data_IF_663794108045
#
_entry.id   IF_663794108045
#
_cell.length_a   1.000
_cell.length_b   1.000
_cell.length_c   1.000
_cell.angle_alpha   90.00
_cell.angle_beta   90.00
_cell.angle_gamma   90.00
#
_symmetry.space_group_name_H-M   'P 1'
#
loop_
_entity.id
_entity.type
_entity.pdbx_description
1 polymer ?
#
# COMPACT_ATOMS: atom_id res chain seq x y z
N UNK A 1 -79.41 -6.42 -23.06
CA UNK A 1 -80.20 -4.76 -22.97
C UNK A 1 -78.80 -3.92 -22.36
N UNK A 2 -78.96 -2.04 -22.82
CA UNK A 2 -78.59 -1.13 -22.34
C UNK A 2 -77.32 -1.25 -22.31
N UNK A 3 -76.69 -0.64 -23.32
CA UNK A 3 -75.87 1.14 -23.57
C UNK A 3 -75.96 1.48 -21.93
N UNK A 4 -74.49 2.58 -22.52
CA UNK A 4 -74.20 3.99 -22.42
C UNK A 4 -72.91 3.80 -22.17
N UNK A 5 -72.27 4.08 -23.46
CA UNK A 5 -72.07 5.97 -23.79
C UNK A 5 -70.57 6.09 -22.71
N UNK A 6 -69.56 6.40 -23.76
CA UNK A 6 -68.67 7.37 -24.29
C UNK A 6 -68.40 8.26 -22.97
N UNK A 7 -67.69 8.57 -22.77
CA UNK A 7 -66.66 9.90 -22.57
C UNK A 7 -65.23 9.90 -23.04
N UNK A 8 -65.10 10.60 -24.22
CA UNK A 8 -63.45 10.97 -24.87
C UNK A 8 -63.36 12.00 -24.16
N UNK A 9 -62.24 11.57 -23.62
CA UNK A 9 -61.84 12.44 -22.73
C UNK A 9 -60.47 13.16 -23.47
N UNK A 10 -60.07 13.68 -24.62
CA UNK A 10 -58.55 14.17 -25.06
C UNK A 10 -58.36 15.14 -24.41
N UNK A 11 -57.08 14.81 -23.41
CA UNK A 11 -56.30 15.13 -22.86
C UNK A 11 -54.91 15.42 -23.52
N UNK A 12 -54.59 16.10 -24.43
CA UNK A 12 -53.33 16.44 -25.31
C UNK A 12 -52.22 17.37 -23.94
N UNK A 13 -51.56 16.42 -23.59
CA UNK A 13 -50.47 16.46 -22.41
C UNK A 13 -49.18 16.40 -23.35
N UNK A 14 -48.59 17.15 -23.77
CA UNK A 14 -46.79 17.54 -23.78
C UNK A 14 -46.04 16.72 -23.09
N UNK A 15 -45.79 15.54 -23.55
CA UNK A 15 -44.65 14.88 -22.64
C UNK A 15 -43.38 15.65 -23.44
N UNK A 16 -42.74 16.96 -22.45
CA UNK A 16 -41.54 17.21 -22.28
C UNK A 16 -40.60 15.71 -22.14
N UNK A 17 -39.97 15.26 -23.23
CA UNK A 17 -38.98 14.38 -23.00
C UNK A 17 -37.37 14.91 -22.94
N UNK A 18 -37.43 15.36 -20.85
CA UNK A 18 -36.18 15.20 -20.96
C UNK A 18 -35.10 14.47 -21.15
N UNK A 19 -34.59 14.54 -21.91
CA UNK A 19 -32.95 13.58 -22.38
C UNK A 19 -32.20 14.19 -20.98
N UNK A 20 -32.22 12.87 -19.96
CA UNK A 20 -31.79 13.28 -18.91
C UNK A 20 -30.18 12.61 -19.37
N UNK A 21 -29.34 13.02 -19.95
CA UNK A 21 -28.03 12.88 -20.22
C UNK A 21 -27.21 12.16 -18.63
N UNK A 22 -27.25 11.46 -17.83
CA UNK A 22 -26.35 10.57 -17.47
C UNK A 22 -25.29 10.46 -17.50
N UNK A 23 -24.61 11.69 -17.28
CA UNK A 23 -23.18 12.13 -17.37
C UNK A 23 -22.88 11.52 -16.00
N UNK A 24 -22.20 9.80 -16.61
CA UNK A 24 -21.49 8.84 -15.24
C UNK A 24 -20.21 9.23 -15.47
N UNK A 25 -20.02 10.45 -14.57
CA UNK A 25 -18.83 11.05 -14.01
C UNK A 25 -18.29 9.87 -13.13
N UNK A 26 -17.36 9.02 -13.81
CA UNK A 26 -16.76 7.82 -13.18
C UNK A 26 -15.76 9.19 -12.66
N UNK A 27 -16.15 9.34 -11.41
CA UNK A 27 -15.31 10.25 -9.85
C UNK A 27 -14.22 8.68 -9.74
N UNK A 28 -13.18 8.69 -10.61
CA UNK A 28 -11.88 8.29 -10.17
C UNK A 28 -11.93 8.94 -8.90
N UNK A 29 -12.37 7.96 -7.66
CA UNK A 29 -11.82 8.28 -6.43
C UNK A 29 -10.37 7.60 -6.09
N UNK A 30 -9.42 8.65 -6.30
CA UNK A 30 -8.38 8.92 -5.77
C UNK A 30 -8.21 8.46 -4.57
N UNK A 31 -8.01 7.34 -4.04
CA UNK A 31 -7.96 7.21 -2.62
C UNK A 31 -6.41 7.88 -2.00
N UNK A 32 -6.84 9.12 -1.54
CA UNK A 32 -5.93 9.87 -0.78
C UNK A 32 -5.27 8.73 0.00
N UNK A 33 -4.23 8.47 -0.23
CA UNK A 33 -3.01 7.25 0.37
C UNK A 33 -3.26 8.19 1.57
N UNK A 34 -3.51 8.14 3.02
CA UNK A 34 -3.77 8.70 3.85
C UNK A 34 -1.86 8.98 4.37
N UNK A 35 -1.40 10.06 3.93
CA UNK A 35 -0.32 10.57 4.33
C UNK A 35 0.14 10.80 5.79
N UNK A 36 0.20 9.18 6.14
CA UNK A 36 0.92 9.03 7.55
C UNK A 36 1.85 9.73 7.82
N UNK A 37 2.36 10.83 8.72
CA UNK A 37 3.34 11.39 9.09
C UNK A 37 4.87 10.63 9.52
N UNK A 38 6.07 11.24 8.82
CA UNK A 38 7.06 10.13 9.05
C UNK A 38 7.58 9.63 10.17
N UNK A 39 7.49 8.65 10.65
CA UNK A 39 7.85 7.71 11.88
C UNK A 39 9.76 7.13 11.66
N UNK A 40 10.10 7.02 13.25
CA UNK A 40 11.18 6.10 12.61
C UNK A 40 11.48 5.10 13.65
N UNK A 41 11.59 4.04 12.48
CA UNK A 41 11.69 2.38 13.15
C UNK A 41 13.01 1.86 13.23
N UNK A 42 13.13 1.34 14.55
CA UNK A 42 14.56 0.41 14.70
C UNK A 42 14.32 -0.86 14.83
N UNK A 43 15.23 -1.64 13.49
CA UNK A 43 15.26 -2.91 13.30
C UNK A 43 16.48 -3.47 12.88
N UNK A 44 16.53 -4.62 11.85
CA UNK A 44 18.03 -5.23 11.04
C UNK A 44 17.72 -4.85 10.02
N UNK A 45 18.13 -4.98 9.05
CA UNK A 45 18.15 -5.21 7.37
C UNK A 45 18.24 -6.42 7.61
N UNK A 46 17.13 -7.09 6.75
CA UNK A 46 17.30 -8.47 6.68
C UNK A 46 16.62 -8.80 5.13
N UNK A 47 16.38 -10.19 4.66
CA UNK A 47 15.88 -9.77 3.42
C UNK A 47 14.19 -10.80 3.53
N UNK A 48 14.00 -10.65 2.43
CA UNK A 48 12.30 -11.20 2.44
C UNK A 48 12.03 -13.02 2.44
N UNK A 49 13.33 -13.70 2.51
CA UNK A 49 13.41 -14.66 2.58
C UNK A 49 13.35 -14.97 4.01
N UNK A 50 14.46 -14.62 4.86
CA UNK A 50 14.41 -15.06 5.87
C UNK A 50 14.31 -13.91 7.07
N UNK A 51 13.38 -13.29 6.64
CA UNK A 51 12.69 -12.18 7.46
C UNK A 51 13.55 -12.08 8.93
N UNK A 52 12.87 -12.19 10.11
CA UNK A 52 12.67 -12.29 11.61
C UNK A 52 14.38 -13.20 12.09
N UNK A 53 14.28 -14.21 11.21
CA UNK A 53 15.42 -14.88 11.34
C UNK A 53 16.42 -15.50 10.49
N UNK A 54 17.71 -15.92 10.58
CA UNK A 54 18.42 -15.98 9.97
C UNK A 54 19.07 -17.57 9.88
N UNK A 55 19.68 -17.92 8.71
CA UNK A 55 20.09 -19.43 8.92
C UNK A 55 21.43 -19.48 9.96
N UNK A 56 20.94 -21.19 10.83
CA UNK A 56 22.16 -21.48 11.62
C UNK A 56 23.50 -21.52 10.98
N UNK A 57 24.71 -20.86 11.71
CA UNK A 57 25.71 -21.28 11.32
C UNK A 57 26.20 -20.04 10.43
N UNK A 58 25.14 -19.01 9.93
CA UNK A 58 25.62 -18.04 8.83
C UNK A 58 25.43 -16.84 9.50
N UNK A 59 26.55 -15.51 9.46
CA UNK A 59 26.51 -14.27 10.08
C UNK A 59 25.36 -13.84 9.13
N UNK A 60 24.74 -12.57 9.91
CA UNK A 60 23.60 -12.02 9.22
C UNK A 60 23.38 -11.29 8.39
N UNK A 61 25.13 -10.61 8.18
CA UNK A 61 25.05 -9.89 6.75
C UNK A 61 25.71 -10.68 5.20
N UNK A 62 26.03 -12.23 5.86
CA UNK A 62 26.06 -12.85 4.57
C UNK A 62 24.97 -13.40 4.17
N UNK A 63 23.94 -13.98 5.19
CA UNK A 63 23.03 -14.07 4.75
C UNK A 63 21.73 -13.43 4.29
N UNK A 64 22.05 -11.97 4.73
CA UNK A 64 21.09 -11.08 4.10
C UNK A 64 21.55 -10.67 2.55
N UNK A 65 22.65 -10.64 2.46
CA UNK A 65 23.56 -10.49 1.29
C UNK A 65 22.80 -11.54 0.32
N UNK A 66 23.38 -12.71 0.47
CA UNK A 66 23.30 -14.08 -0.48
C UNK A 66 21.44 -14.37 -0.51
N UNK A 67 20.42 -14.06 0.36
CA UNK A 67 19.13 -14.01 -0.01
C UNK A 67 18.42 -13.00 -0.66
N UNK A 68 19.13 -11.70 -0.39
CA UNK A 68 18.86 -10.89 -1.33
C UNK A 68 19.29 -10.68 -2.62
N UNK A 69 20.04 -11.16 -3.47
CA UNK A 69 20.20 -11.43 -4.65
C UNK A 69 18.77 -12.18 -5.18
N UNK A 70 18.28 -12.65 -4.88
CA UNK A 70 16.97 -13.37 -5.46
C UNK A 70 15.47 -12.93 -4.89
N UNK A 71 16.12 -11.77 -3.37
CA UNK A 71 14.73 -11.33 -3.05
C UNK A 71 14.73 -10.43 -2.33
N UNK A 72 14.18 -9.33 -1.82
CA UNK A 72 14.53 -8.15 -1.53
C UNK A 72 14.57 -7.87 0.09
N UNK A 73 15.23 -6.50 0.41
CA UNK A 73 15.80 -5.88 1.42
C UNK A 73 14.35 -5.99 2.41
N UNK A 74 14.07 -5.95 3.14
CA UNK A 74 13.62 -5.98 4.87
C UNK A 74 13.94 -5.16 5.68
N UNK A 75 13.23 -4.69 6.65
CA UNK A 75 13.10 -4.28 7.96
C UNK A 75 12.80 -5.80 8.89
N UNK A 76 14.14 -5.95 9.52
CA UNK A 76 12.93 -7.00 10.80
C UNK A 76 13.21 -5.99 12.17
N UNK A 77 11.85 -5.70 12.49
CA UNK A 77 11.58 -5.34 14.00
C UNK A 77 11.48 -6.50 14.57
N UNK A 78 12.54 -7.46 15.35
CA UNK A 78 12.68 -8.01 16.35
C UNK A 78 11.97 -8.32 17.40
N UNK A 79 12.01 -7.14 17.65
CA UNK A 79 10.92 -6.70 19.16
C UNK A 79 9.62 -7.11 19.42
N UNK A 80 9.11 -6.43 18.09
CA UNK A 80 7.73 -6.38 17.95
C UNK A 80 7.20 -7.12 16.97
N UNK A 81 8.15 -8.51 16.36
CA UNK A 81 8.17 -9.76 15.80
C UNK A 81 7.65 -9.04 14.52
N UNK A 82 7.81 -8.05 13.82
CA UNK A 82 7.40 -7.41 12.84
C UNK A 82 8.27 -7.33 11.07
N UNK A 83 8.43 -7.87 10.07
CA UNK A 83 8.86 -7.33 8.66
C UNK A 83 8.02 -6.09 8.01
N UNK A 84 9.30 -5.12 7.92
CA UNK A 84 8.25 -4.24 6.64
C UNK A 84 9.07 -4.18 5.71
N UNK A 85 7.85 -3.94 4.69
CA UNK A 85 9.19 -4.31 2.97
C UNK A 85 9.41 -2.55 3.23
N UNK A 86 10.75 -2.58 2.18
CA UNK A 86 11.37 -1.08 1.99
C UNK A 86 10.63 -0.92 0.49
N UNK A 87 10.54 0.67 -0.10
CA UNK A 87 10.21 0.81 -0.92
C UNK A 87 11.72 0.85 -1.73
N UNK A 88 11.52 1.67 -3.06
CA UNK A 88 12.85 1.38 -4.01
C UNK A 88 13.77 2.07 -3.52
N UNK A 89 13.45 3.47 -2.79
CA UNK A 89 14.74 3.95 -1.98
C UNK A 89 15.46 3.01 -0.96
N UNK A 90 14.61 2.55 -0.47
CA UNK A 90 14.92 1.41 1.01
C UNK A 90 15.61 0.89 0.26
N UNK A 91 15.73 -0.05 -0.86
CA UNK A 91 16.41 -1.36 -1.45
C UNK A 91 18.09 -0.70 -2.23
N UNK A 92 18.01 0.63 -2.53
CA UNK A 92 19.00 1.06 -2.93
C UNK A 92 20.06 1.26 -1.87
N UNK A 93 19.14 1.45 -0.79
CA UNK A 93 19.93 1.96 0.30
C UNK A 93 20.63 0.66 1.48
N UNK A 94 19.95 0.07 1.44
CA UNK A 94 19.98 -1.03 2.50
C UNK A 94 20.86 -2.01 2.34
N UNK A 95 21.69 -2.28 1.15
CA UNK A 95 22.79 -3.23 0.77
C UNK A 95 23.76 -3.09 1.91
N UNK A 96 24.01 -1.40 2.10
CA UNK A 96 25.46 -1.17 2.56
C UNK A 96 24.91 -1.65 4.48
N UNK A 97 23.53 -1.57 4.68
CA UNK A 97 23.20 -2.10 5.98
C UNK A 97 23.29 -3.39 6.57
N UNK A 98 23.23 -4.00 5.71
CA UNK A 98 22.57 -5.71 5.58
C UNK A 98 23.41 -6.49 6.65
N UNK A 99 22.19 -6.96 7.56
CA UNK A 99 22.31 -7.73 8.51
C UNK A 99 22.93 -6.65 9.92
N UNK A 100 22.76 -5.64 9.74
CA UNK A 100 23.00 -4.62 10.90
C UNK A 100 21.98 -4.04 11.77
N UNK A 101 21.94 -3.78 12.79
CA UNK A 101 20.97 -2.88 13.13
C UNK A 101 20.39 -1.65 12.72
N UNK A 102 19.45 -1.18 12.54
CA UNK A 102 19.32 0.46 12.28
C UNK A 102 18.01 1.31 12.17
N UNK A 103 18.36 2.46 11.98
CA UNK A 103 17.13 3.30 12.85
C UNK A 103 16.80 3.96 11.40
N UNK A 104 15.62 3.37 10.78
CA UNK A 104 14.96 4.08 9.99
C UNK A 104 13.80 5.00 9.72
N UNK A 105 13.89 6.25 9.20
CA UNK A 105 13.01 7.11 9.12
C UNK A 105 12.13 6.69 7.38
N UNK A 106 10.91 7.32 8.05
CA UNK A 106 9.84 6.87 6.61
C UNK A 106 8.27 7.10 7.04
N UNK A 107 7.39 7.13 5.56
CA UNK A 107 6.01 6.83 5.60
C UNK A 107 5.85 5.40 5.83
N UNK A 108 5.24 5.01 7.04
CA UNK A 108 4.82 3.84 7.10
C UNK A 108 3.24 3.53 6.78
N UNK A 109 2.86 2.45 5.85
CA UNK A 109 1.53 2.17 4.64
C UNK A 109 1.24 0.52 4.93
N UNK A 110 0.50 -0.05 6.37
CA UNK A 110 0.27 -0.87 6.64
C UNK A 110 1.81 -1.69 6.83
N UNK A 111 2.21 -2.66 6.53
CA UNK A 111 3.95 -3.34 6.07
C UNK A 111 4.70 -2.82 5.14
N UNK A 112 4.91 -1.50 4.94
CA UNK A 112 5.82 -1.13 3.88
C UNK A 112 6.13 0.16 4.60
N UNK A 113 7.68 0.34 4.21
CA UNK A 113 8.41 1.71 4.46
C UNK A 113 8.32 2.40 3.44
N UNK A 114 8.21 3.50 3.14
CA UNK A 114 8.87 5.01 2.12
C UNK A 114 9.84 5.67 3.16
N UNK A 115 10.70 5.08 2.66
CA UNK A 115 12.32 5.23 3.34
C UNK A 115 12.81 6.79 2.52
N UNK A 116 12.92 7.54 3.85
CA UNK A 116 13.77 8.56 3.61
C UNK A 116 15.31 8.31 3.98
N UNK A 117 15.12 8.15 5.42
CA UNK A 117 16.86 7.76 5.57
C UNK A 117 16.81 6.66 6.48
N UNK A 118 18.06 5.76 6.24
CA UNK A 118 18.72 4.91 7.06
C UNK A 118 19.70 4.97 7.58
N UNK A 119 19.96 4.61 8.77
CA UNK A 119 21.47 5.08 9.41
C UNK A 119 21.44 4.22 10.57
N UNK A 120 22.84 3.87 10.86
CA UNK A 120 23.13 2.70 11.62
C UNK A 120 22.55 3.10 12.92
N UNK A 121 22.18 2.00 13.99
CA UNK A 121 21.00 2.37 14.83
C UNK A 121 22.90 1.80 15.99
N UNK A 122 23.76 3.07 16.85
CA UNK A 122 24.23 2.51 17.85
C UNK A 122 23.47 2.17 19.24
#
# INVERSE_FOLDING_TARGET
MKRVLINVGIVAALSQSMLSALATTGTAQKTKAKTTAPKTLVGYISDSSCGLQHMAGMNDKDCTLMCAKNGKFVLADRDNKVVYQLDKVGQEKAGEFAGQKVKITGRVSGKTIRVTTIEAAT
#
